data_IF_199295612707
#
_entry.id   IF_199295612707
#
_cell.length_a   1.000
_cell.length_b   1.000
_cell.length_c   1.000
_cell.angle_alpha   90.00
_cell.angle_beta   90.00
_cell.angle_gamma   90.00
#
_symmetry.space_group_name_H-M   'P 1'
#
loop_
_entity.id
_entity.type
_entity.pdbx_description
1 polymer ?
#
# COMPACT_ATOMS: atom_id res chain seq x y z
N UNK A 1 16.97 -6.64 -4.23
CA UNK A 1 16.13 -6.02 -4.21
C UNK A 1 16.38 -4.44 -4.39
N UNK A 2 16.08 -3.95 -5.97
CA UNK A 2 16.04 -2.29 -5.89
C UNK A 2 14.79 -1.39 -5.87
N UNK A 3 14.82 -0.21 -6.02
CA UNK A 3 14.17 0.93 -5.40
C UNK A 3 12.98 0.38 -6.05
N UNK A 4 12.86 0.13 -7.29
CA UNK A 4 11.21 -0.01 -8.11
C UNK A 4 10.60 -1.07 -7.57
N UNK A 5 11.54 -1.93 -7.24
CA UNK A 5 10.72 -3.37 -6.37
C UNK A 5 10.29 -3.24 -5.19
N UNK A 6 11.02 -2.36 -4.71
CA UNK A 6 10.39 -2.13 -3.06
C UNK A 6 9.20 -1.20 -2.97
N UNK A 7 9.21 -0.05 -3.87
CA UNK A 7 8.42 0.76 -4.10
C UNK A 7 6.99 0.60 -4.91
N UNK A 8 7.22 -0.79 -5.34
CA UNK A 8 6.01 -1.57 -5.57
C UNK A 8 5.36 -2.64 -4.81
N UNK A 9 6.46 -3.08 -4.01
CA UNK A 9 5.65 -4.00 -2.84
C UNK A 9 4.68 -2.92 -1.83
N UNK A 10 5.84 -1.67 -1.27
CA UNK A 10 4.91 -0.78 -0.54
C UNK A 10 3.29 -0.40 -1.48
N UNK A 11 3.40 -0.14 -2.29
CA UNK A 11 2.07 0.19 -3.48
C UNK A 11 1.08 -0.63 -3.33
N UNK A 12 1.06 -2.10 -3.61
CA UNK A 12 0.54 -3.19 -3.24
C UNK A 12 -0.41 -3.53 -2.00
N UNK A 13 0.83 -2.86 -0.98
CA UNK A 13 0.44 -2.85 0.27
C UNK A 13 -0.72 -2.24 0.46
N UNK A 14 -0.01 -1.05 0.23
CA UNK A 14 -1.19 -0.03 0.47
C UNK A 14 -2.48 -0.12 -0.01
N UNK A 15 -2.41 -0.50 -1.60
CA UNK A 15 -4.14 -1.03 -2.23
C UNK A 15 -4.54 -1.97 -1.40
N UNK A 16 -3.82 -3.03 -0.94
CA UNK A 16 -4.48 -4.55 -0.05
C UNK A 16 -4.92 -4.14 0.65
N UNK A 17 -4.49 -3.22 2.01
CA UNK A 17 -4.37 -2.72 3.22
C UNK A 17 -5.84 -1.72 3.73
N UNK A 18 -5.53 -1.35 2.21
CA UNK A 18 -6.94 0.24 2.26
C UNK A 18 -8.13 -1.00 2.02
N UNK A 19 -8.17 -1.64 0.83
CA UNK A 19 -9.40 -2.46 0.73
C UNK A 19 -9.48 -3.21 1.83
N UNK A 20 -8.69 -3.89 2.63
CA UNK A 20 -9.22 -4.74 3.87
C UNK A 20 -9.85 -3.51 4.81
N UNK A 21 -9.02 -2.29 4.90
CA UNK A 21 -9.52 -1.62 5.87
C UNK A 21 -11.38 -1.10 5.56
N UNK A 22 -11.56 -1.07 4.33
CA UNK A 22 -13.09 -0.77 3.61
C UNK A 22 -14.02 -2.41 4.15
N UNK A 23 -13.24 -3.83 4.03
CA UNK A 23 -14.06 -4.77 4.31
C UNK A 23 -14.68 -4.27 5.86
N UNK A 24 -13.73 -3.73 6.44
CA UNK A 24 -14.00 -4.12 8.58
C UNK A 24 -14.25 -2.72 8.96
N UNK A 25 -14.15 -1.90 8.21
CA UNK A 25 -14.48 -0.43 8.89
C UNK A 25 -15.08 0.46 7.73
N UNK A 26 -15.20 2.15 8.28
CA UNK A 26 -15.88 2.74 6.93
C UNK A 26 -15.44 3.12 5.80
N UNK A 27 -15.46 3.20 4.51
CA UNK A 27 -14.85 3.43 3.58
C UNK A 27 -13.93 4.29 3.06
N UNK A 28 -12.75 3.97 3.11
CA UNK A 28 -11.81 4.73 3.06
C UNK A 28 -11.11 4.97 1.76
N UNK A 29 -11.37 6.12 0.17
CA UNK A 29 -11.10 5.84 -0.74
C UNK A 29 -9.40 6.38 -0.87
N UNK A 30 -8.99 6.45 -1.93
CA UNK A 30 -7.56 7.12 -2.24
C UNK A 30 -7.64 8.72 -1.75
N UNK A 31 -8.79 9.48 -2.26
CA UNK A 31 -8.38 11.02 -1.70
C UNK A 31 -8.87 10.98 0.10
N UNK A 32 -9.77 10.20 0.58
CA UNK A 32 -9.86 9.91 2.08
C UNK A 32 -8.52 9.83 2.93
N UNK A 33 -7.56 8.39 2.20
CA UNK A 33 -6.47 8.38 2.83
C UNK A 33 -5.61 9.37 2.67
N UNK A 34 -5.44 9.69 1.57
CA UNK A 34 -4.42 10.83 0.99
C UNK A 34 -5.10 12.32 2.08
N UNK A 35 -5.99 12.34 2.46
CA UNK A 35 -6.70 13.42 3.06
C UNK A 35 -5.79 13.09 4.60
N UNK A 36 -5.92 11.85 5.11
CA UNK A 36 -5.90 11.41 6.52
C UNK A 36 -4.12 11.57 6.76
N UNK A 37 -3.54 11.46 5.74
CA UNK A 37 -1.76 10.89 6.02
C UNK A 37 -1.36 12.37 5.56
N UNK A 38 -1.82 13.40 4.78
CA UNK A 38 -1.21 14.78 4.22
C UNK A 38 -0.63 14.84 3.17
N UNK A 39 -0.78 14.02 2.45
CA UNK A 39 -0.39 14.19 0.73
C UNK A 39 -1.35 14.03 -0.21
N UNK A 40 -0.97 14.11 -1.32
CA UNK A 40 -2.24 14.42 -2.90
C UNK A 40 -2.52 13.21 -2.94
N UNK A 41 -3.91 12.92 -3.41
CA UNK A 41 -4.30 12.21 -3.95
C UNK A 41 -3.42 11.23 -4.63
N UNK A 42 -3.09 11.80 -5.65
CA UNK A 42 -1.99 11.30 -6.94
C UNK A 42 -0.93 10.86 -6.14
N UNK A 43 0.01 10.67 -5.50
CA UNK A 43 0.77 9.74 -4.72
C UNK A 43 -0.02 8.46 -4.30
N UNK A 44 -1.02 8.34 -4.16
CA UNK A 44 -1.50 7.60 -3.54
C UNK A 44 -1.79 6.95 -4.79
N UNK A 45 -2.54 7.46 -5.79
CA UNK A 45 -3.07 6.92 -7.03
C UNK A 45 -1.74 6.18 -7.81
N UNK A 46 -0.59 6.70 -7.72
CA UNK A 46 0.61 5.95 -8.16
C UNK A 46 1.46 5.14 -7.61
N UNK A 47 1.06 4.83 -6.21
CA UNK A 47 1.76 4.16 -5.54
C UNK A 47 0.67 2.61 -5.75
N UNK A 48 -0.69 2.61 -5.79
CA UNK A 48 -1.42 2.08 -5.70
C UNK A 48 -1.51 0.99 -7.39
N UNK A 49 -1.03 1.97 -8.40
CA UNK A 49 -1.13 1.49 -9.43
C UNK A 49 -0.03 1.17 -10.18
N UNK A 50 1.27 1.19 -9.77
CA UNK A 50 2.67 1.16 -10.06
C UNK A 50 2.95 1.30 -11.88
N UNK A 51 1.88 2.21 -12.09
CA UNK A 51 2.46 2.80 -13.28
C UNK A 51 4.05 4.13 -13.65
N UNK A 52 3.77 4.30 -12.45
CA UNK A 52 4.94 5.66 -12.27
C UNK A 52 5.72 5.15 -10.89
N UNK A 53 7.40 5.16 -11.19
CA UNK A 53 7.92 4.42 -9.79
C UNK A 53 8.13 5.65 -8.55
N UNK A 54 6.84 5.75 -7.82
CA UNK A 54 6.70 6.35 -6.90
C UNK A 54 7.06 6.42 -5.81
N UNK A 55 7.90 6.90 -5.32
CA UNK A 55 8.80 6.75 -4.04
C UNK A 55 7.85 7.58 -3.45
N UNK A 56 8.27 7.16 -1.92
CA UNK A 56 7.41 7.30 -0.26
C UNK A 56 8.61 7.72 0.67
N UNK A 57 8.04 9.12 1.29
CA UNK A 57 8.96 9.59 2.51
C UNK A 57 8.52 8.48 3.50
N UNK A 58 9.77 8.08 5.14
CA UNK A 58 9.64 7.39 6.13
C UNK A 58 8.59 8.10 6.59
N UNK A 59 7.94 9.47 6.85
CA UNK A 59 7.16 10.18 7.72
C UNK A 59 5.50 9.48 6.65
N UNK A 60 5.31 9.23 5.70
CA UNK A 60 4.73 8.90 5.12
C UNK A 60 4.19 7.51 5.54
N UNK A 61 5.05 6.43 5.16
CA UNK A 61 4.64 5.17 5.46
C UNK A 61 4.24 5.09 6.69
N UNK A 62 5.05 5.78 8.08
CA UNK A 62 4.51 5.56 9.16
C UNK A 62 2.89 5.85 9.07
N UNK A 63 2.57 7.09 8.45
CA UNK A 63 1.37 7.33 8.62
C UNK A 63 0.28 6.49 8.09
N UNK A 64 0.68 5.83 6.97
CA UNK A 64 -0.14 5.02 6.38
C UNK A 64 -0.53 3.60 7.38
N UNK A 65 0.70 3.12 7.95
CA UNK A 65 0.46 2.15 8.93
C UNK A 65 -0.26 2.56 10.54
N UNK A 66 0.34 3.77 10.26
CA UNK A 66 -0.97 4.03 11.45
C UNK A 66 -2.53 4.03 11.30
N UNK A 67 -3.02 4.54 9.87
CA UNK A 67 -4.14 5.02 9.81
C UNK A 67 -4.52 3.99 9.29
N UNK A 68 -4.05 2.67 8.93
CA UNK A 68 -4.56 1.49 8.03
C UNK A 68 -4.18 0.52 9.01
N UNK A 69 -3.69 0.76 9.93
CA UNK A 69 -3.63 -0.12 11.57
C UNK A 69 -3.15 -1.36 11.23
N UNK A 70 -1.45 -1.36 10.59
CA UNK A 70 -1.20 -2.18 10.07
C UNK A 70 0.47 -2.01 10.66
N UNK A 71 1.68 -2.99 11.17
CA UNK A 71 2.74 -2.82 11.54
C UNK A 71 3.49 -2.76 10.34
N UNK A 72 4.59 -1.24 10.45
CA UNK A 72 5.33 -1.04 9.33
C UNK A 72 6.34 -1.66 8.51
N UNK A 73 6.34 -2.69 9.16
CA UNK A 73 7.30 -3.99 8.42
C UNK A 73 6.65 -4.69 7.53
N UNK A 74 5.40 -4.80 7.59
CA UNK A 74 4.41 -5.38 6.65
C UNK A 74 4.10 -4.81 4.84
N UNK A 75 4.65 -3.54 5.39
CA UNK A 75 4.94 -2.84 3.93
C UNK A 75 5.79 -3.27 2.95
N UNK A 76 6.96 -3.89 3.58
CA UNK A 76 8.00 -4.79 2.78
C UNK A 76 8.10 -6.02 2.34
N UNK A 77 6.94 -6.07 2.38
CA UNK A 77 6.60 -8.10 2.03
C UNK A 77 5.47 -7.62 1.27
N UNK A 78 5.18 -8.77 0.61
CA UNK A 78 4.12 -8.71 -0.59
C UNK A 78 2.64 -9.13 0.14
N UNK A 79 1.80 -8.44 0.39
CA UNK A 79 0.72 -8.53 1.03
C UNK A 79 0.31 -10.35 0.79
N UNK A 80 -0.84 -10.69 1.78
CA UNK A 80 -1.10 -12.28 1.26
C UNK A 80 -1.77 -12.89 0.17
N UNK A 81 -2.38 -11.86 -0.41
CA UNK A 81 -3.13 -12.02 -1.73
C UNK A 81 -2.19 -12.40 -2.73
N UNK A 82 -1.07 -12.11 -2.92
CA UNK A 82 0.17 -12.46 -3.89
C UNK A 82 1.00 -13.51 -3.85
N UNK A 83 0.73 -13.49 -2.64
CA UNK A 83 1.81 -14.68 -2.00
C UNK A 83 0.69 -15.99 -2.17
N UNK A 84 -0.52 -16.06 -1.97
CA UNK A 84 -1.41 -16.98 -2.75
C UNK A 84 -1.73 -17.66 -4.09
N UNK A 85 -1.41 -16.39 -4.50
CA UNK A 85 -1.42 -16.62 -6.12
C UNK A 85 0.20 -16.86 -6.64
N UNK A 86 0.72 -16.62 -6.30
CA UNK A 86 2.30 -17.26 -6.25
C UNK A 86 2.33 -19.06 -6.27
N UNK A 87 1.35 -19.31 -4.59
CA UNK A 87 1.55 -20.48 -4.63
C UNK A 87 1.06 -21.30 -5.73
N UNK A 88 -0.63 -20.69 -6.43
CA UNK A 88 -1.44 -21.31 -7.65
C UNK A 88 -0.28 -21.88 -8.66
N UNK A 89 0.79 -20.90 -8.89
CA UNK A 89 1.28 -20.73 -10.02
C UNK A 89 2.53 -21.36 -10.15
N UNK A 90 2.95 -21.95 -8.62
CA UNK A 90 3.73 -22.76 -8.50
C UNK A 90 4.12 -24.87 -8.80
N UNK A 91 2.36 -24.64 -9.72
CA UNK A 91 2.38 -26.45 -9.44
C UNK A 91 2.64 -26.62 -10.78
#
# INVERSE_FOLDING_TARGET
MNDEELFNIIGKNVKYYRQLYNLNHEKLTQEQLAEKINVSTALIGNLESNKINQGISVTTLYRLSQVLDVPIDNFFKLPPKYLEENRKHKK
#
